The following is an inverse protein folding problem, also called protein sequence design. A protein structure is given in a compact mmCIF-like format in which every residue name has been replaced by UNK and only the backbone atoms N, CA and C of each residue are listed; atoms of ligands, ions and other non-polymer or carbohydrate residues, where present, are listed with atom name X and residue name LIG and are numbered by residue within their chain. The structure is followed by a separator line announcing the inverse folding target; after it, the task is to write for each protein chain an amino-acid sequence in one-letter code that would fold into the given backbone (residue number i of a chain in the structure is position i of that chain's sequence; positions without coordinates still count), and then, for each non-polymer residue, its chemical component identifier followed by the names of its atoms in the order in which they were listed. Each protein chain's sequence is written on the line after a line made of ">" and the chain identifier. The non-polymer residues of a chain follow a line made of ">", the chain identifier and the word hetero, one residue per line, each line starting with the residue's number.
data_IF_365241706915
#
_entry.id   IF_365241706915
#
_cell.length_a   1.000
_cell.length_b   1.000
_cell.length_c   1.000
_cell.angle_alpha   90.00
_cell.angle_beta   90.00
_cell.angle_gamma   90.00
#
_symmetry.space_group_name_H-M   'P 1'
#
loop_
_entity.id
_entity.type
_entity.pdbx_description
1 polymer ?
#
# COMPACT_ATOMS: atom_id res chain seq x y z
N UNK A 1 8.69 18.00 -14.11
CA UNK A 1 7.68 17.39 -13.22
C UNK A 1 7.41 18.68 -12.32
N UNK A 2 6.80 19.24 -12.24
CA UNK A 2 6.55 20.88 -11.43
C UNK A 2 6.80 20.09 -9.83
N UNK A 3 6.86 20.88 -9.20
CA UNK A 3 6.98 20.61 -7.60
C UNK A 3 6.00 21.23 -6.88
N UNK A 4 5.09 20.47 -6.19
CA UNK A 4 3.39 20.43 -5.68
C UNK A 4 3.96 22.10 -4.73
N UNK A 5 2.50 22.61 -4.77
CA UNK A 5 2.73 23.98 -3.97
C UNK A 5 3.09 23.49 -2.79
N UNK A 6 3.31 24.73 -1.98
CA UNK A 6 3.64 24.47 0.03
C UNK A 6 1.95 23.70 0.12
N UNK A 7 1.06 24.18 0.02
CA UNK A 7 -0.06 23.83 0.73
C UNK A 7 -0.73 22.30 0.16
N UNK A 8 -0.41 21.52 -1.08
CA UNK A 8 -0.40 20.63 -1.91
C UNK A 8 0.06 19.46 -0.70
N UNK A 9 1.75 19.83 -0.52
CA UNK A 9 2.37 18.64 0.12
C UNK A 9 1.47 18.72 1.55
N UNK A 10 1.60 19.43 1.94
CA UNK A 10 0.81 19.76 3.77
C UNK A 10 -0.92 19.01 3.50
N UNK A 11 -1.39 19.03 2.66
CA UNK A 11 -2.94 18.13 2.27
C UNK A 11 -2.45 16.90 2.34
N UNK A 12 -1.14 16.37 1.43
CA UNK A 12 -0.87 15.22 1.56
C UNK A 12 -0.61 14.63 2.44
N UNK A 13 0.32 14.78 3.56
CA UNK A 13 0.63 14.69 4.37
C UNK A 13 0.12 14.52 5.41
N UNK A 14 -1.23 15.62 5.82
CA UNK A 14 -2.64 15.28 6.41
C UNK A 14 -3.10 14.49 6.22
N UNK A 15 -3.58 13.92 5.37
CA UNK A 15 -4.40 12.70 4.08
C UNK A 15 -3.49 11.45 4.43
N UNK A 16 -2.38 11.20 4.70
CA UNK A 16 -1.85 10.19 4.01
C UNK A 16 -1.98 10.09 6.03
N UNK A 17 -1.67 10.90 6.56
CA UNK A 17 -1.86 10.72 8.19
C UNK A 17 -2.94 9.95 8.77
N UNK A 18 -4.65 10.61 7.96
CA UNK A 18 -5.20 9.87 8.22
C UNK A 18 -5.90 8.53 7.65
N UNK A 19 -5.20 8.59 6.66
CA UNK A 19 -4.87 7.06 5.91
C UNK A 19 -4.29 5.68 6.25
N UNK A 20 -3.52 5.97 7.27
CA UNK A 20 -2.34 5.40 8.22
C UNK A 20 -3.22 4.10 9.04
N UNK A 21 -4.04 4.41 9.82
CA UNK A 21 -5.09 3.98 10.75
C UNK A 21 -5.78 2.91 10.12
N UNK A 22 -6.08 3.17 8.94
CA UNK A 22 -6.75 2.21 8.46
C UNK A 22 -6.17 0.83 7.52
N UNK A 23 -5.10 1.45 6.69
CA UNK A 23 -3.90 0.77 6.89
C UNK A 23 -3.52 -0.38 7.70
N UNK A 24 -3.38 -0.31 9.07
CA UNK A 24 -2.81 -0.75 10.05
C UNK A 24 -3.87 -1.67 10.61
N UNK A 25 -5.39 -1.29 10.56
CA UNK A 25 -6.29 -2.05 10.95
C UNK A 25 -6.16 -3.75 9.92
N UNK A 26 -6.62 -2.84 8.52
CA UNK A 26 -7.08 -4.42 7.22
C UNK A 26 -5.70 -5.05 7.27
N UNK A 27 -4.24 -4.81 7.71
CA UNK A 27 -3.25 -5.53 7.73
C UNK A 27 -3.13 -6.33 9.42
N UNK A 28 -3.97 -6.02 10.23
CA UNK A 28 -4.09 -7.10 11.47
C UNK A 28 -5.54 -7.81 11.03
N UNK A 29 -6.66 -7.14 10.73
CA UNK A 29 -7.41 -8.10 10.50
C UNK A 29 -7.42 -9.38 9.24
N UNK A 30 -6.21 -8.93 8.36
CA UNK A 30 -5.85 -10.04 7.84
C UNK A 30 -5.09 -10.90 8.09
N UNK A 31 -3.95 -10.34 9.37
CA UNK A 31 -2.98 -11.56 9.76
C UNK A 31 -3.86 -11.97 10.83
N UNK A 32 -4.99 -11.49 11.43
CA UNK A 32 -6.09 -12.32 12.69
C UNK A 32 -6.51 -13.64 11.46
N UNK A 33 -6.80 -13.83 10.53
CA UNK A 33 -7.58 -14.63 9.51
C UNK A 33 -6.37 -15.96 8.98
N UNK A 34 -5.36 -15.33 8.97
CA UNK A 34 -3.84 -16.40 8.85
C UNK A 34 -3.87 -16.62 9.82
N UNK A 35 -3.90 -16.25 10.85
CA UNK A 35 -3.97 -16.95 12.29
C UNK A 35 -5.19 -18.27 12.74
N UNK A 36 -6.32 -17.87 12.53
CA UNK A 36 -7.92 -18.49 12.01
C UNK A 36 -7.21 -20.03 10.97
N UNK A 37 -6.57 -19.81 10.11
CA UNK A 37 -6.47 -20.59 8.80
C UNK A 37 -5.11 -21.23 9.58
N UNK A 38 -4.56 -21.09 10.43
CA UNK A 38 -3.48 -22.31 10.84
C UNK A 38 -2.24 -22.19 9.69
N UNK A 39 -2.10 -21.10 9.36
CA UNK A 39 -0.95 -20.74 8.46
C UNK A 39 0.14 -20.37 9.47
N UNK A 40 1.73 -21.25 8.85
CA UNK A 40 2.76 -20.96 9.29
C UNK A 40 3.35 -19.60 9.81
N UNK A 41 3.75 -19.15 11.13
CA UNK A 41 3.95 -17.71 12.05
C UNK A 41 4.56 -17.20 10.91
N UNK A 42 5.80 -17.75 10.26
CA UNK A 42 6.50 -17.20 9.21
C UNK A 42 5.89 -15.96 8.16
N UNK A 43 4.80 -16.69 8.15
CA UNK A 43 3.71 -16.18 7.06
C UNK A 43 3.69 -14.71 7.75
N UNK A 44 3.32 -14.79 9.03
CA UNK A 44 2.26 -13.44 9.90
C UNK A 44 3.54 -12.43 9.90
N UNK A 45 4.44 -12.60 9.77
CA UNK A 45 5.83 -11.53 9.98
C UNK A 45 5.77 -10.83 8.78
N UNK A 46 4.67 -10.78 7.94
CA UNK A 46 4.15 -9.55 7.13
C UNK A 46 3.85 -8.08 7.33
N UNK A 47 2.96 -8.22 8.82
CA UNK A 47 2.81 -7.37 9.40
C UNK A 47 4.00 -6.74 9.55
N UNK A 48 4.89 -7.10 10.01
CA UNK A 48 6.36 -6.41 10.38
C UNK A 48 6.15 -4.90 9.75
N UNK A 49 7.07 -5.22 8.58
CA UNK A 49 7.53 -4.20 7.05
C UNK A 49 5.98 -3.61 7.07
N UNK A 50 4.62 -3.37 7.61
CA UNK A 50 3.61 -2.74 7.04
C UNK A 50 4.02 -1.78 9.01
N UNK A 51 3.84 -2.23 9.26
CA UNK A 51 3.44 -1.14 10.77
C UNK A 51 4.96 -0.69 10.66
N UNK A 52 6.41 -0.87 10.63
CA UNK A 52 7.52 -0.09 10.15
C UNK A 52 7.41 1.40 9.30
N UNK A 53 6.89 0.78 7.68
CA UNK A 53 6.71 1.59 7.10
C UNK A 53 5.47 2.69 7.64
N UNK A 54 4.37 2.04 7.82
CA UNK A 54 3.60 3.07 8.88
C UNK A 54 3.44 4.27 9.73
N UNK A 55 4.61 3.14 11.08
CA UNK A 55 5.21 4.14 11.80
C UNK A 55 6.15 5.25 11.43
N UNK A 56 7.15 5.18 10.62
CA UNK A 56 8.30 5.69 10.09
C UNK A 56 7.40 7.21 8.70
N UNK A 57 6.35 6.90 8.07
CA UNK A 57 5.84 7.64 7.83
C UNK A 57 5.08 8.88 8.72
N UNK A 58 4.13 8.42 9.76
CA UNK A 58 4.02 8.74 10.73
C UNK A 58 5.09 9.67 11.34
N UNK A 59 5.93 9.26 11.97
CA UNK A 59 7.19 10.33 12.22
C UNK A 59 7.28 11.22 11.07
N UNK A 60 7.10 10.91 10.02
CA UNK A 60 8.06 11.37 9.20
C UNK A 60 7.07 13.09 8.38
N UNK A 61 5.95 12.27 8.42
CA UNK A 61 4.61 13.33 8.77
C UNK A 61 4.50 14.21 9.31
N UNK A 62 4.72 13.90 11.05
CA UNK A 62 4.41 14.98 12.25
C UNK A 62 5.67 15.49 12.19
N UNK A 63 7.23 15.23 12.01
CA UNK A 63 7.94 15.83 11.53
C UNK A 63 8.03 17.19 10.83
N UNK A 64 7.74 16.49 9.77
CA UNK A 64 7.68 17.79 8.73
C UNK A 64 6.54 18.63 8.58
N UNK A 65 5.37 18.57 9.42
CA UNK A 65 4.08 19.15 9.82
C UNK A 65 4.52 20.29 10.69
N UNK A 66 5.74 19.79 11.86
CA UNK A 66 5.44 20.53 12.98
C UNK A 66 6.95 21.11 12.74
N UNK A 67 7.85 21.40 11.76
CA UNK A 67 9.03 22.29 11.76
C UNK A 67 8.32 23.23 10.61
N UNK A 68 6.58 23.17 10.36
CA UNK A 68 6.36 24.38 9.27
C UNK A 68 6.36 25.95 9.91
N UNK A 69 7.20 26.17 10.21
CA UNK A 69 7.87 28.05 10.45
C UNK A 69 8.76 28.26 9.41
N UNK A 70 9.63 27.23 9.14
CA UNK A 70 10.71 27.85 8.22
C UNK A 70 11.15 28.23 6.92
N UNK A 71 11.53 27.02 6.11
CA UNK A 71 11.98 27.22 4.94
C UNK A 71 11.38 25.42 4.08
N UNK A 72 10.55 26.15 3.32
CA UNK A 72 10.69 24.84 2.48
C UNK A 72 10.73 24.99 0.99
N UNK A 73 12.13 24.11 0.33
CA UNK A 73 12.80 23.79 -0.36
C UNK A 73 12.83 22.05 -0.68
N UNK A 74 12.00 21.52 0.35
CA UNK A 74 12.24 20.17 0.45
C UNK A 74 11.86 19.13 -0.29
N UNK A 75 12.65 18.93 -1.40
CA UNK A 75 12.08 17.92 -2.41
C UNK A 75 12.81 16.42 -1.86
N UNK A 76 13.75 16.68 -0.31
CA UNK A 76 13.76 14.92 -0.07
C UNK A 76 13.07 14.93 0.90
N UNK A 77 11.99 15.48 1.39
CA UNK A 77 10.76 15.26 2.06
C UNK A 77 10.11 14.13 1.41
N UNK A 78 9.80 14.64 0.39
CA UNK A 78 8.82 14.28 -0.64
C UNK A 78 8.95 13.00 -1.77
N UNK A 79 10.61 12.78 -1.16
CA UNK A 79 11.30 11.47 -2.03
C UNK A 79 11.38 10.92 -1.00
N UNK A 80 11.41 11.30 0.30
CA UNK A 80 11.21 9.88 1.93
C UNK A 80 9.70 9.04 1.64
N UNK A 81 8.81 10.39 1.49
CA UNK A 81 7.35 10.12 1.54
C UNK A 81 6.98 9.25 0.18
N UNK A 82 7.74 9.53 -1.05
CA UNK A 82 7.39 8.39 -2.16
C UNK A 82 7.43 6.97 -1.38
N UNK A 83 9.29 6.87 -1.21
CA UNK A 83 9.76 5.63 -1.11
C UNK A 83 9.15 4.84 0.01
N UNK A 84 8.63 5.19 1.13
CA UNK A 84 7.53 4.46 2.03
C UNK A 84 6.55 4.28 1.82
N UNK A 85 6.09 4.85 0.79
CA UNK A 85 4.89 4.51 -0.10
C UNK A 85 4.92 3.50 -0.74
N UNK A 86 6.02 3.18 -1.60
CA UNK A 86 6.72 2.16 -2.51
C UNK A 86 6.78 0.76 -1.77
N UNK A 87 7.28 1.14 -0.61
CA UNK A 87 7.68 0.07 0.10
C UNK A 87 6.30 -0.54 0.68
N UNK A 88 5.14 0.27 1.06
CA UNK A 88 4.18 -0.32 1.44
C UNK A 88 2.96 -0.98 0.39
N UNK A 89 3.32 -0.86 -0.89
CA UNK A 89 2.75 -1.03 -2.09
C UNK A 89 3.25 -2.69 -1.99
N UNK A 90 4.97 -2.69 -2.24
CA UNK A 90 5.69 -3.60 -2.41
C UNK A 90 5.10 -4.96 -1.58
N UNK A 91 5.24 -4.63 -0.16
CA UNK A 91 4.79 -5.86 0.89
C UNK A 91 3.12 -6.09 0.45
N UNK A 92 2.17 -5.02 0.58
CA UNK A 92 1.08 -5.71 0.07
C UNK A 92 1.00 -6.59 -1.04
N UNK A 93 1.87 -6.04 -2.16
CA UNK A 93 2.13 -7.33 -3.70
C UNK A 93 2.71 -8.22 -2.86
N UNK A 94 3.46 -8.29 -1.93
CA UNK A 94 4.39 -9.65 -1.74
C UNK A 94 3.74 -10.46 -0.98
N UNK A 95 2.96 -9.62 0.62
CA UNK A 95 1.60 -10.42 0.45
C UNK A 95 0.99 -11.76 0.17
N UNK A 96 0.22 -10.98 -1.03
CA UNK A 96 -0.88 -11.65 -1.36
C UNK A 96 0.00 -12.84 -2.40
N UNK A 97 1.29 -12.82 -2.54
CA UNK A 97 1.66 -13.87 -3.37
C UNK A 97 2.26 -15.07 -2.44
N UNK A 98 2.54 -13.80 -1.54
CA UNK A 98 3.37 -15.71 -0.03
C UNK A 98 2.47 -16.40 0.30
N UNK A 99 1.01 -16.09 0.47
CA UNK A 99 -0.07 -16.23 1.36
C UNK A 99 -1.00 -17.07 0.11
N UNK A 100 -0.74 -16.85 -1.36
CA UNK A 100 -1.80 -17.47 -2.01
C UNK A 100 -1.52 -19.12 -2.33
N UNK A 101 -0.84 -19.62 -2.05
CA UNK A 101 -0.88 -20.99 -1.97
C UNK A 101 -1.68 -21.64 -0.85
N UNK A 102 -1.91 -20.94 0.37
CA UNK A 102 -2.73 -21.50 1.60
C UNK A 102 -3.96 -20.80 2.03
N UNK A 103 -4.70 -19.83 0.77
CA UNK A 103 -5.73 -19.79 1.00
C UNK A 103 -7.07 -20.31 0.03
N UNK A 104 -8.08 -20.16 0.37
CA UNK A 104 -9.08 -20.77 -0.27
C UNK A 104 -9.66 -19.40 -1.74
N UNK A 105 -10.27 -19.80 -2.73
CA UNK A 105 -11.00 -18.85 -3.56
C UNK A 105 -11.64 -17.78 -2.82
N UNK A 106 -12.54 -18.17 -1.47
CA UNK A 106 -13.21 -17.07 -1.51
C UNK A 106 -11.97 -15.84 -0.43
N UNK A 107 -11.28 -16.38 0.35
CA UNK A 107 -10.41 -15.90 0.67
C UNK A 107 -9.57 -14.52 -0.21
N UNK A 108 -9.04 -15.46 -1.49
CA UNK A 108 -8.22 -14.74 -2.66
C UNK A 108 -9.37 -13.50 -3.37
N UNK A 109 -10.65 -13.62 -3.17
CA UNK A 109 -11.32 -12.53 -3.80
C UNK A 109 -11.48 -11.89 -2.22
N UNK A 110 -11.40 -12.27 -1.49
CA UNK A 110 -11.53 -10.81 -0.41
C UNK A 110 -10.11 -10.19 -0.31
N UNK A 111 -9.25 -10.98 -0.12
CA UNK A 111 -7.68 -9.91 -0.33
C UNK A 111 -8.08 -9.17 -1.62
N UNK A 112 -8.21 -9.47 -3.04
CA UNK A 112 -8.29 -8.94 -3.92
C UNK A 112 -9.12 -7.77 -3.39
N UNK A 113 -10.39 -7.59 -2.89
CA UNK A 113 -11.33 -6.56 -2.89
C UNK A 113 -10.69 -5.52 -1.56
N UNK A 114 -9.88 -6.18 -0.34
CA UNK A 114 -9.29 -5.20 0.60
C UNK A 114 -8.01 -4.38 -0.72
N UNK A 115 -7.29 -5.20 -1.34
CA UNK A 115 -6.40 -4.39 -2.29
C UNK A 115 -6.99 -3.54 -3.22
N UNK A 116 -8.22 -3.44 -3.72
CA UNK A 116 -9.06 -2.77 -4.45
C UNK A 116 -9.33 -1.55 -3.70
N UNK A 117 -10.03 -1.98 -2.52
CA UNK A 117 -10.54 -1.14 -1.64
C UNK A 117 -9.17 0.21 -0.84
N UNK A 118 -8.12 -0.79 -0.45
CA UNK A 118 -6.94 0.13 -0.20
C UNK A 118 -6.82 1.10 -1.82
N UNK A 119 -6.65 0.77 -2.70
CA UNK A 119 -6.28 1.37 -4.05
C UNK A 119 -7.53 2.70 -4.35
N UNK A 120 -8.98 2.01 -4.08
CA UNK A 120 -9.72 3.84 -3.97
C UNK A 120 -9.15 4.51 -2.95
N UNK A 121 -8.94 3.84 -2.00
CA UNK A 121 -8.88 5.18 -0.69
C UNK A 121 -7.63 5.60 -0.75
N UNK A 122 -6.53 5.04 -1.56
CA UNK A 122 -5.43 5.90 -1.69
C UNK A 122 -5.77 6.88 -2.54
N UNK A 123 -6.70 7.37 -3.43
CA UNK A 123 -7.13 8.57 -4.45
C UNK A 123 -7.02 9.50 -3.64
N UNK A 124 -8.62 9.48 -2.43
CA UNK A 124 -8.39 10.13 -1.56
C UNK A 124 -7.54 10.84 -0.63
N UNK A 125 -6.27 10.13 -0.13
CA UNK A 125 -4.98 10.78 0.29
C UNK A 125 -3.89 10.98 -0.88
N UNK A 126 -3.52 10.56 -1.67
CA UNK A 126 -2.47 10.41 -2.64
C UNK A 126 -2.86 10.75 -3.52
N UNK A 127 -3.43 11.52 -4.43
CA UNK A 127 -3.99 11.70 -6.06
C UNK A 127 -3.40 12.85 -6.04
N UNK A 128 -3.26 14.14 -4.79
CA UNK A 128 -2.76 15.41 -4.78
C UNK A 128 -1.03 15.04 -5.45
N UNK A 129 -0.75 14.64 -5.05
CA UNK A 129 0.34 14.13 -5.58
C UNK A 129 0.84 12.94 -6.78
N UNK A 130 0.20 12.43 -7.87
CA UNK A 130 0.09 11.47 -8.75
C UNK A 130 1.51 10.39 -8.32
N UNK A 131 2.58 11.24 -8.78
CA UNK A 131 3.77 9.98 -8.34
C UNK A 131 3.72 9.41 -7.01
N UNK A 132 3.13 9.46 -6.15
CA UNK A 132 3.02 9.14 -4.41
C UNK A 132 2.00 8.15 -4.74
N UNK A 133 0.94 8.47 -5.43
CA UNK A 133 -0.34 7.44 -5.74
C UNK A 133 0.27 6.42 -6.44
N UNK A 134 0.94 6.57 -7.77
CA UNK A 134 1.59 5.55 -8.69
C UNK A 134 2.73 4.55 -7.81
N UNK A 135 3.28 5.05 -7.04
CA UNK A 135 4.12 4.69 -6.24
C UNK A 135 3.64 3.35 -5.08
N UNK A 136 2.32 4.02 -4.73
CA UNK A 136 1.93 3.04 -3.83
C UNK A 136 1.15 1.66 -4.78
N UNK A 137 0.40 1.93 -5.90
CA UNK A 137 -0.69 1.36 -6.01
C UNK A 137 0.04 0.34 -7.56
N UNK A 138 1.10 0.91 -8.48
CA UNK A 138 1.74 0.01 -9.28
C UNK A 138 2.26 -0.92 -8.46
N UNK A 139 2.95 -1.10 -7.30
CA UNK A 139 3.62 -2.55 -7.25
C UNK A 139 2.59 -3.40 -6.29
N UNK A 140 1.39 -3.00 -6.17
CA UNK A 140 0.37 -3.66 -5.55
C UNK A 140 0.01 -4.59 -6.72
N UNK A 141 -0.43 -3.93 -7.90
CA UNK A 141 -0.72 -4.51 -9.18
C UNK A 141 -0.12 -5.22 -9.95
N UNK A 142 1.36 -4.82 -10.09
CA UNK A 142 2.12 -5.50 -10.77
C UNK A 142 2.77 -7.20 -10.40
N UNK A 143 2.83 -7.05 -9.38
CA UNK A 143 3.29 -8.77 -8.69
C UNK A 143 1.75 -9.26 -8.42
N UNK A 144 0.57 -8.77 -8.32
CA UNK A 144 -0.62 -9.39 -8.46
C UNK A 144 -1.10 -10.30 -10.03
N UNK A 145 -0.71 -8.86 -11.26
CA UNK A 145 -0.65 -9.24 -12.35
C UNK A 145 0.38 -10.71 -12.58
N UNK A 146 1.58 -10.27 -12.48
CA UNK A 146 2.74 -11.26 -13.03
C UNK A 146 2.24 -12.48 -11.66
N UNK A 147 1.99 -12.55 -10.55
CA UNK A 147 1.78 -13.79 -10.13
C UNK A 147 0.32 -14.32 -10.62
N UNK A 148 -0.44 -14.09 -10.92
CA UNK A 148 -1.39 -14.79 -11.96
C UNK A 148 -1.30 -14.96 -12.94
N UNK A 149 -0.46 -14.37 -14.09
CA UNK A 149 -0.26 -15.07 -15.19
C UNK A 149 0.94 -16.03 -15.41
N UNK A 150 1.60 -16.07 -14.01
CA UNK A 150 2.88 -17.23 -13.97
C UNK A 150 1.91 -18.54 -13.68
N UNK A 151 0.89 -18.49 -13.08
CA UNK A 151 -0.08 -19.89 -13.05
C UNK A 151 -0.68 -20.09 -13.72
N UNK A 152 -1.24 -19.32 -14.85
CA UNK A 152 -1.22 -19.66 -16.29
C UNK A 152 -2.34 -20.44 -16.64
N UNK A 153 -3.50 -20.45 -15.28
CA UNK A 153 -5.30 -20.84 -15.44
C UNK A 153 -5.89 -19.94 -16.31
N UNK A 154 -6.60 -20.09 -16.90
CA UNK A 154 -7.48 -19.56 -17.71
C UNK A 154 -8.17 -18.42 -16.63
N UNK A 155 -9.03 -18.80 -15.88
CA UNK A 155 -9.83 -17.82 -14.98
C UNK A 155 -8.94 -16.89 -14.24
N UNK A 156 -7.64 -17.27 -14.15
CA UNK A 156 -6.57 -16.39 -13.35
C UNK A 156 -6.05 -15.54 -14.85
N UNK A 157 -5.45 -15.69 -15.57
CA UNK A 157 -5.44 -14.90 -16.89
C UNK A 157 -6.38 -14.13 -16.98
N UNK A 158 -7.71 -14.31 -16.87
CA UNK A 158 -8.97 -13.29 -16.93
C UNK A 158 -8.96 -12.19 -15.75
N UNK A 159 -8.46 -12.93 -14.42
CA UNK A 159 -8.62 -11.73 -13.59
C UNK A 159 -7.32 -11.30 -13.34
N UNK A 160 -6.39 -11.54 -13.87
CA UNK A 160 -5.09 -10.90 -14.28
C UNK A 160 -5.80 -9.37 -15.27
N UNK A 161 -5.90 -9.85 -16.31
CA UNK A 161 -6.11 -9.11 -17.39
C UNK A 161 -7.46 -7.71 -16.84
N UNK A 162 -8.10 -7.72 -16.30
CA UNK A 162 -9.28 -6.95 -15.64
C UNK A 162 -8.28 -6.17 -14.17
N UNK A 163 -7.18 -6.26 -14.13
CA UNK A 163 -6.53 -5.49 -13.12
C UNK A 163 -5.35 -4.53 -14.16
N UNK A 164 -5.09 -4.97 -15.44
CA UNK A 164 -4.27 -4.26 -16.24
C UNK A 164 -4.82 -2.93 -16.37
N UNK A 165 -6.87 -2.65 -15.85
CA UNK A 165 -7.94 -1.50 -16.31
C UNK A 165 -7.63 -0.74 -15.26
N UNK A 166 -6.96 -0.90 -13.78
CA UNK A 166 -6.90 -0.10 -12.93
C UNK A 166 -5.18 0.52 -13.06
#
# INVERSE_FOLDING_TARGET
>A
MALPHKEEVAFLFEGSLRAIPFNIILAILLTLELLYMHVPWQYVIWIAPVILSSTCRWFLCHYFLKKRRGQYKSSRALIYFILLTLITGITWGCFYCLIFPYISIIQEFIIILVLGGLSAGAIASLSIYLPAYYAYIVPIFIQVIGYNYWINKEERIALAAMFLFF
#
